data_IF_736284694365
#
_entry.id   IF_736284694365
#
_cell.length_a   1.000
_cell.length_b   1.000
_cell.length_c   1.000
_cell.angle_alpha   90.00
_cell.angle_beta   90.00
_cell.angle_gamma   90.00
#
_symmetry.space_group_name_H-M   'P 1'
#
loop_
_entity.id
_entity.type
_entity.pdbx_description
1 polymer ?
#
# COMPACT_ATOMS: atom_id res chain seq x y z
N UNK A 1 -47.81 -42.60 -29.97
CA UNK A 1 -47.97 -42.21 -29.18
C UNK A 1 -46.66 -41.62 -27.69
N UNK A 2 -45.96 -40.20 -28.16
CA UNK A 2 -44.60 -40.17 -27.58
C UNK A 2 -45.15 -38.61 -26.98
N UNK A 3 -44.70 -39.34 -25.49
CA UNK A 3 -44.97 -38.45 -24.37
C UNK A 3 -43.54 -37.46 -24.37
N UNK A 4 -43.83 -36.75 -24.57
CA UNK A 4 -43.03 -35.28 -24.36
C UNK A 4 -43.03 -34.29 -22.82
N UNK A 5 -42.05 -35.18 -21.68
CA UNK A 5 -41.62 -34.69 -20.82
C UNK A 5 -41.28 -33.63 -20.59
N UNK A 6 -41.53 -32.23 -20.38
CA UNK A 6 -40.96 -30.77 -20.49
C UNK A 6 -40.53 -30.88 -18.81
N UNK A 7 -39.40 -30.45 -18.57
CA UNK A 7 -38.59 -30.01 -17.60
C UNK A 7 -38.96 -28.85 -17.16
N UNK A 8 -40.13 -28.49 -16.16
CA UNK A 8 -39.66 -27.02 -15.62
C UNK A 8 -39.30 -26.92 -14.89
N UNK A 9 -37.45 -26.36 -15.02
CA UNK A 9 -36.39 -25.61 -14.22
C UNK A 9 -37.36 -24.86 -13.51
N UNK A 10 -37.36 -24.64 -12.22
CA UNK A 10 -38.21 -23.58 -11.20
C UNK A 10 -37.14 -22.54 -11.64
N UNK A 11 -37.69 -21.28 -11.76
CA UNK A 11 -36.64 -19.88 -11.28
C UNK A 11 -36.35 -19.84 -10.24
N UNK A 12 -36.43 -20.43 -9.28
CA UNK A 12 -36.01 -20.32 -7.90
C UNK A 12 -34.33 -20.88 -7.51
N UNK A 13 -34.32 -21.46 -8.56
CA UNK A 13 -32.95 -22.13 -8.12
C UNK A 13 -32.02 -21.68 -9.32
N UNK A 14 -32.37 -20.80 -10.17
CA UNK A 14 -31.63 -19.98 -10.99
C UNK A 14 -31.31 -18.55 -10.33
N UNK A 15 -31.95 -18.18 -9.18
CA UNK A 15 -31.63 -17.30 -8.25
C UNK A 15 -30.83 -17.22 -7.17
N UNK A 16 -30.55 -18.60 -6.54
CA UNK A 16 -30.21 -19.22 -5.53
C UNK A 16 -28.83 -18.72 -5.64
N UNK A 17 -28.70 -19.59 -7.01
CA UNK A 17 -27.09 -20.00 -7.76
C UNK A 17 -26.45 -18.54 -8.10
N UNK A 18 -27.01 -17.60 -8.26
CA UNK A 18 -26.63 -16.14 -8.28
C UNK A 18 -26.30 -15.33 -7.72
N UNK A 19 -27.33 -15.70 -6.28
CA UNK A 19 -26.24 -14.79 -4.95
C UNK A 19 -25.62 -15.72 -4.63
N UNK A 20 -25.59 -17.01 -4.64
CA UNK A 20 -24.10 -17.52 -4.12
C UNK A 20 -22.54 -17.18 -5.20
N UNK A 21 -22.98 -16.89 -6.21
CA UNK A 21 -21.65 -16.34 -7.01
C UNK A 21 -21.18 -15.56 -6.55
N UNK A 22 -22.39 -14.24 -6.28
CA UNK A 22 -22.04 -12.62 -5.89
C UNK A 22 -21.51 -12.75 -4.81
N UNK A 23 -22.04 -13.60 -3.63
CA UNK A 23 -20.82 -13.87 -2.13
C UNK A 23 -19.46 -13.97 -2.25
N UNK A 24 -19.36 -14.97 -3.05
CA UNK A 24 -18.22 -15.16 -3.04
C UNK A 24 -16.72 -14.56 -3.72
N UNK A 25 -17.61 -13.99 -4.71
CA UNK A 25 -16.87 -13.01 -5.67
C UNK A 25 -16.34 -11.78 -4.63
N UNK A 26 -17.01 -11.22 -3.59
CA UNK A 26 -16.73 -9.91 -2.60
C UNK A 26 -15.59 -11.02 -0.95
N UNK A 27 -15.84 -12.14 -0.88
CA UNK A 27 -15.18 -12.25 0.02
C UNK A 27 -13.57 -12.87 -0.54
N UNK A 28 -13.46 -13.01 -1.62
CA UNK A 28 -11.97 -13.31 -2.49
C UNK A 28 -11.33 -11.90 -2.32
N UNK A 29 -12.02 -10.69 -2.55
CA UNK A 29 -11.44 -9.05 -2.98
C UNK A 29 -10.73 -8.66 -1.61
N UNK A 30 -11.70 -9.32 -0.34
CA UNK A 30 -11.34 -9.10 0.81
C UNK A 30 -9.78 -9.84 1.60
N UNK A 31 -9.17 -11.01 1.01
CA UNK A 31 -8.47 -11.69 1.56
C UNK A 31 -6.92 -10.98 1.03
N UNK A 32 -7.63 -10.78 -0.60
CA UNK A 32 -6.30 -9.75 -1.33
C UNK A 32 -5.68 -8.77 -0.40
N UNK A 33 -6.35 -7.87 0.03
CA UNK A 33 -6.23 -6.65 0.59
C UNK A 33 -5.56 -6.43 2.15
N UNK A 34 -5.38 -7.94 2.80
CA UNK A 34 -5.39 -8.22 3.64
C UNK A 34 -3.31 -8.76 4.00
N UNK A 35 -3.40 -9.59 2.49
CA UNK A 35 -2.00 -10.02 2.75
C UNK A 35 -1.03 -8.69 2.33
N UNK A 36 -1.11 -7.90 2.39
CA UNK A 36 -0.32 -7.01 1.80
C UNK A 36 -0.02 -5.93 2.98
N UNK A 37 -0.30 -5.71 3.88
CA UNK A 37 -0.04 -5.45 5.21
C UNK A 37 0.58 -5.97 5.98
N UNK A 38 0.41 -7.37 6.12
CA UNK A 38 0.83 -8.37 6.73
C UNK A 38 2.89 -8.97 6.96
N UNK A 39 3.37 -8.40 5.87
CA UNK A 39 4.68 -8.10 5.46
C UNK A 39 5.80 -6.90 6.56
N UNK A 40 4.58 -6.10 7.09
CA UNK A 40 5.29 -4.94 7.95
C UNK A 40 4.73 -5.18 8.94
N UNK A 41 6.29 -4.66 10.04
CA UNK A 41 5.66 -4.58 11.84
C UNK A 41 5.49 -3.56 11.64
N UNK A 42 4.10 -3.68 12.06
CA UNK A 42 2.83 -2.15 12.47
C UNK A 42 3.05 -1.70 14.40
N UNK A 43 3.55 -2.82 14.92
CA UNK A 43 4.03 -2.80 16.34
C UNK A 43 5.21 -1.97 16.44
N UNK A 44 6.21 -2.32 16.16
CA UNK A 44 7.93 -2.06 16.15
C UNK A 44 8.35 -0.53 15.14
N UNK A 45 7.64 0.35 15.46
CA UNK A 45 7.99 1.60 13.87
C UNK A 45 9.16 2.14 14.33
N UNK A 46 9.92 2.24 13.42
CA UNK A 46 11.29 2.51 13.29
C UNK A 46 11.45 4.40 12.40
N UNK A 47 12.13 5.17 13.21
CA UNK A 47 12.71 6.12 12.28
C UNK A 47 14.02 5.92 11.28
N UNK A 48 14.08 6.73 10.07
CA UNK A 48 15.15 6.25 9.40
C UNK A 48 15.48 7.83 8.86
N UNK A 49 16.75 7.57 8.14
CA UNK A 49 16.51 9.37 8.02
C UNK A 49 17.61 8.60 6.57
N UNK A 50 17.31 10.02 5.38
CA UNK A 50 17.82 9.01 4.21
C UNK A 50 17.58 10.55 3.10
N UNK A 51 18.44 10.25 1.94
CA UNK A 51 18.31 11.54 1.03
C UNK A 51 17.60 10.59 -0.05
N UNK A 52 16.08 10.90 -0.74
CA UNK A 52 15.67 10.75 -1.61
C UNK A 52 16.18 10.38 -2.92
N UNK A 53 16.13 8.96 -3.31
CA UNK A 53 17.18 8.70 -4.95
C UNK A 53 15.94 9.13 -5.76
N UNK A 54 14.77 8.06 -5.14
CA UNK A 54 13.21 8.15 -6.41
C UNK A 54 12.11 7.98 -5.83
N UNK A 55 11.21 9.39 -6.09
CA UNK A 55 9.63 9.10 -5.61
C UNK A 55 8.81 8.36 -6.95
N UNK A 56 7.80 7.49 -6.45
CA UNK A 56 6.94 7.11 -7.53
C UNK A 56 5.47 7.47 -7.63
N UNK A 57 4.87 8.17 -7.92
CA UNK A 57 3.81 8.67 -7.56
C UNK A 57 2.49 7.78 -8.57
N UNK A 58 2.44 6.59 -8.44
CA UNK A 58 1.83 5.58 -9.28
C UNK A 58 1.20 4.44 -8.17
N UNK A 59 0.02 4.27 -9.25
CA UNK A 59 -1.05 3.17 -8.56
C UNK A 59 -0.51 1.73 -8.76
N UNK A 60 -0.66 0.90 -7.97
CA UNK A 60 -1.74 0.97 -6.57
C UNK A 60 -1.40 1.55 -5.81
N UNK A 61 0.12 1.38 -5.68
CA UNK A 61 1.46 2.10 -4.32
C UNK A 61 2.31 3.05 -4.71
N UNK A 62 2.12 4.16 -3.89
CA UNK A 62 3.84 4.63 -4.45
C UNK A 62 4.65 3.94 -3.65
N UNK A 63 5.68 4.64 -4.50
CA UNK A 63 6.83 4.12 -3.49
C UNK A 63 8.57 4.94 -3.28
N UNK A 64 8.60 5.09 -2.12
CA UNK A 64 9.81 6.04 -1.57
C UNK A 64 10.79 5.39 -1.98
N UNK A 65 12.12 5.56 -2.56
CA UNK A 65 13.50 4.98 -2.50
C UNK A 65 13.95 6.19 -1.87
N UNK A 66 15.08 5.41 -0.71
CA UNK A 66 15.49 6.55 0.12
C UNK A 66 17.13 5.51 0.25
N UNK A 67 18.05 6.21 -0.05
CA UNK A 67 19.97 6.09 0.54
C UNK A 67 20.10 6.72 1.66
N UNK A 68 19.63 5.38 2.81
CA UNK A 68 20.13 5.20 4.00
C UNK A 68 21.70 4.94 4.46
N UNK A 69 22.43 5.67 5.09
CA UNK A 69 23.63 5.39 5.39
C UNK A 69 23.37 4.62 6.60
N UNK A 70 23.94 3.38 6.80
CA UNK A 70 23.98 2.24 8.04
C UNK A 70 24.75 3.02 9.36
N UNK A 71 25.06 2.15 10.55
CA UNK A 71 25.98 2.63 11.54
C UNK A 71 27.28 2.43 11.33
N UNK A 72 27.49 1.14 9.50
CA UNK A 72 28.80 1.07 9.05
C UNK A 72 29.50 1.44 7.80
N UNK A 73 28.44 2.78 8.10
CA UNK A 73 28.76 3.88 7.11
C UNK A 73 28.55 3.35 5.50
N UNK A 74 28.00 2.07 5.27
CA UNK A 74 27.65 1.86 4.06
C UNK A 74 26.03 2.04 3.63
N UNK A 75 26.10 2.90 2.55
CA UNK A 75 24.64 3.21 2.11
C UNK A 75 24.16 2.29 1.44
N UNK A 76 23.05 2.20 1.84
CA UNK A 76 21.50 0.93 0.91
C UNK A 76 20.38 1.94 0.81
N UNK A 77 19.87 1.24 -0.66
CA UNK A 77 18.16 1.72 -0.94
C UNK A 77 17.64 1.16 -0.24
N UNK A 78 16.59 1.63 0.50
CA UNK A 78 15.16 1.66 1.13
C UNK A 78 14.57 1.56 0.75
N UNK A 79 13.45 0.55 -0.04
CA UNK A 79 12.24 0.74 -0.77
C UNK A 79 11.22 0.63 0.40
N UNK A 80 10.59 1.77 0.42
CA UNK A 80 9.03 2.74 0.93
C UNK A 80 7.83 2.30 0.21
N UNK A 81 6.89 1.39 0.70
CA UNK A 81 5.44 1.44 0.10
C UNK A 81 4.44 2.49 0.98
N UNK A 82 3.95 3.79 -0.16
CA UNK A 82 2.89 4.12 0.38
C UNK A 82 1.37 3.86 0.07
N UNK A 83 0.46 4.07 0.54
CA UNK A 83 -1.00 4.13 0.01
C UNK A 83 -1.20 4.53 -1.49
N UNK A 84 -2.09 4.41 -1.96
CA UNK A 84 -2.62 4.89 -3.59
C UNK A 84 -2.29 6.27 -3.40
N UNK A 85 -2.23 7.17 -5.07
CA UNK A 85 -1.81 8.17 -5.06
C UNK A 85 -2.88 9.16 -4.85
N UNK A 86 -4.16 8.77 -4.81
CA UNK A 86 -5.36 9.34 -4.45
C UNK A 86 -5.63 9.75 -2.85
N UNK A 87 -5.13 8.56 -1.98
CA UNK A 87 -5.12 8.66 -0.55
C UNK A 87 -3.93 9.57 -0.27
N UNK A 88 -2.82 9.90 -0.55
CA UNK A 88 -1.83 10.38 -0.48
C UNK A 88 -2.22 11.54 -0.48
N UNK A 89 -2.78 12.23 -2.13
CA UNK A 89 -3.16 14.34 -1.95
C UNK A 89 -4.58 14.33 -1.30
N UNK A 90 -5.26 13.43 -0.43
CA UNK A 90 -6.40 13.61 1.11
C UNK A 90 -5.33 13.89 1.69
N UNK A 91 -4.11 13.15 2.72
CA UNK A 91 -3.35 14.02 3.11
C UNK A 91 -2.20 14.51 3.23
N UNK A 92 -2.44 15.71 1.55
CA UNK A 92 -1.68 16.80 1.28
C UNK A 92 -0.29 16.34 0.86
N UNK A 93 0.23 15.00 0.23
CA UNK A 93 1.11 14.45 -0.10
C UNK A 93 1.00 14.86 -2.20
N UNK A 94 1.92 14.80 -2.44
CA UNK A 94 1.35 15.48 -4.12
C UNK A 94 3.00 14.36 -4.95
N UNK A 95 2.54 14.31 -6.25
CA UNK A 95 4.31 13.99 -6.92
C UNK A 95 5.10 14.88 -6.52
N UNK A 96 4.69 16.07 -6.62
CA UNK A 96 5.76 17.56 -6.48
C UNK A 96 6.39 17.19 -5.22
N UNK A 97 5.59 16.59 -3.52
CA UNK A 97 5.98 16.71 -2.38
C UNK A 97 7.42 16.39 -2.12
N UNK A 98 8.22 16.13 -2.67
CA UNK A 98 9.47 14.92 -3.15
C UNK A 98 10.08 14.81 -4.33
N UNK A 99 11.40 15.23 -4.07
CA UNK A 99 12.12 15.02 -5.11
C UNK A 99 13.88 14.25 -4.72
N UNK A 100 14.27 13.75 -5.83
CA UNK A 100 15.64 13.52 -5.78
C UNK A 100 16.62 14.67 -5.27
N UNK A 101 17.49 13.99 -4.28
CA UNK A 101 18.34 14.91 -3.51
C UNK A 101 17.37 15.37 -2.48
N UNK A 102 16.20 15.14 -1.97
CA UNK A 102 15.74 15.46 -0.84
C UNK A 102 16.06 15.09 0.65
N UNK A 103 16.28 15.55 1.55
CA UNK A 103 17.23 14.76 2.76
C UNK A 103 15.95 15.01 3.50
N UNK A 104 15.76 14.14 4.31
CA UNK A 104 13.99 13.47 5.25
C UNK A 104 14.33 12.31 5.93
N UNK A 105 13.64 12.69 7.25
CA UNK A 105 13.65 11.63 8.02
C UNK A 105 12.01 11.35 7.89
N UNK A 106 11.76 9.94 8.36
CA UNK A 106 10.34 9.07 8.11
C UNK A 106 10.40 7.87 9.06
N UNK A 107 9.03 7.73 10.12
CA UNK A 107 8.91 6.89 10.88
C UNK A 107 8.39 5.83 9.68
N UNK A 108 8.83 5.13 10.21
CA UNK A 108 8.71 3.80 8.89
C UNK A 108 8.06 2.41 9.84
N UNK A 109 7.25 1.66 8.97
CA UNK A 109 6.83 -0.04 9.78
C UNK A 109 7.86 -0.35 8.71
N UNK A 110 8.97 -1.18 9.04
CA UNK A 110 9.68 -2.01 8.90
C UNK A 110 9.48 -3.31 8.27
N UNK A 111 10.07 -4.13 7.02
CA UNK A 111 9.64 -5.41 6.81
C UNK A 111 9.75 -6.39 8.05
N UNK A 112 9.00 -7.09 8.76
CA UNK A 112 9.35 -8.61 9.63
C UNK A 112 10.74 -9.17 8.73
N UNK A 113 11.00 -9.32 7.35
CA UNK A 113 11.79 -9.93 7.31
C UNK A 113 13.31 -9.51 7.39
N UNK A 114 13.76 -8.50 7.85
CA UNK A 114 14.48 -6.78 8.04
C UNK A 114 15.25 -6.74 6.92
N UNK A 115 15.28 -7.02 5.58
CA UNK A 115 15.03 -6.06 4.53
C UNK A 115 14.84 -4.92 4.56
N UNK A 116 15.96 -4.11 3.92
CA UNK A 116 16.02 -2.68 3.39
C UNK A 116 14.68 -2.27 2.69
N UNK A 117 13.54 -2.15 3.74
CA UNK A 117 12.33 -1.61 3.17
C UNK A 117 11.15 -1.45 4.25
N UNK A 118 9.59 -0.77 4.20
CA UNK A 118 8.99 -1.00 4.72
C UNK A 118 7.77 0.09 4.31
N UNK A 119 6.94 0.15 5.29
CA UNK A 119 5.69 0.78 4.77
C UNK A 119 5.60 2.52 5.42
N UNK A 120 5.77 3.58 4.62
CA UNK A 120 5.28 4.64 4.75
C UNK A 120 3.76 5.76 5.45
N UNK A 121 3.63 6.29 6.32
CA UNK A 121 2.70 7.22 5.91
C UNK A 121 2.30 8.99 5.52
N UNK A 122 1.94 9.44 4.85
CA UNK A 122 2.66 10.92 4.68
C UNK A 122 2.97 11.91 5.67
N UNK A 123 2.04 11.67 6.63
CA UNK A 123 2.14 12.34 8.12
C UNK A 123 3.51 12.17 8.54
N UNK A 124 4.30 11.16 8.60
CA UNK A 124 5.35 10.66 9.22
C UNK A 124 6.56 10.89 8.42
N UNK A 125 6.71 12.01 7.38
CA UNK A 125 7.43 12.02 6.82
C UNK A 125 8.21 13.83 6.92
N UNK A 126 9.30 14.08 7.41
CA UNK A 126 9.72 15.30 7.82
C UNK A 126 10.76 15.47 6.56
N UNK A 127 11.26 16.81 6.57
CA UNK A 127 12.32 17.53 5.58
C UNK A 127 13.39 17.39 6.99
N UNK A 128 14.84 17.60 6.01
CA UNK A 128 15.75 17.34 7.70
C UNK A 128 15.70 18.58 8.54
N UNK A 129 15.49 19.80 7.89
CA UNK A 129 14.79 20.91 8.64
C UNK A 129 13.50 20.79 9.51
N UNK A 130 13.08 19.68 9.66
CA UNK A 130 11.66 19.44 10.38
C UNK A 130 10.49 19.73 9.97
N UNK A 131 10.40 20.85 7.99
CA UNK A 131 9.59 21.06 7.88
C UNK A 131 8.17 19.55 7.26
N UNK A 132 7.33 19.44 7.64
CA UNK A 132 7.08 18.57 7.63
C UNK A 132 6.31 18.35 5.54
N UNK A 133 6.54 16.98 5.15
CA UNK A 133 6.64 16.71 3.51
C UNK A 133 5.15 16.82 2.97
N UNK A 134 4.16 16.42 4.12
CA UNK A 134 2.77 16.16 3.87
C UNK A 134 1.97 17.35 4.53
N UNK A 135 1.30 18.61 3.99
CA UNK A 135 0.21 19.50 4.96
C UNK A 135 -0.68 19.06 4.17
N UNK A 136 -1.73 18.56 5.08
CA UNK A 136 -3.36 18.59 5.12
C UNK A 136 -3.71 19.85 4.55
N UNK A 137 -5.06 19.89 3.76
CA UNK A 137 -5.52 20.88 3.10
C UNK A 137 -6.99 20.77 4.53
#
# INVERSE_FOLDING_TARGET
>A
MRIRMRMRVSRRLQSTAVLAGLAWSVATGAALAHHSFAMFDMEHPIEISGTVKEFKFVSPHTLLILQVKGEDGVVKDWTLEGGAPGLLVREGMTSKSLKPGDEIKATINPLHSGAEGGSYQPLAIKFKDGTPVAVPK
#
